data_IF_021326946658
#
_entry.id   IF_021326946658
#
_cell.length_a   1.000
_cell.length_b   1.000
_cell.length_c   1.000
_cell.angle_alpha   90.00
_cell.angle_beta   90.00
_cell.angle_gamma   90.00
#
_symmetry.space_group_name_H-M   'P 1'
#
loop_
_entity.id
_entity.type
_entity.pdbx_description
1 polymer ?
#
# COMPACT_ATOMS: atom_id res chain seq x y z
N UNK A 1 23.69 10.72 24.21
CA UNK A 1 22.91 10.39 23.43
C UNK A 1 22.71 9.01 23.74
N UNK A 2 21.95 8.09 24.25
CA UNK A 2 21.57 6.91 24.41
C UNK A 2 20.93 6.22 23.16
N UNK A 3 21.69 5.77 22.41
CA UNK A 3 21.06 4.56 21.30
C UNK A 3 19.47 4.11 21.74
N UNK A 4 18.29 4.93 21.55
CA UNK A 4 16.67 4.21 21.53
C UNK A 4 17.00 3.00 21.20
N UNK A 5 17.02 1.96 21.77
CA UNK A 5 16.71 0.91 21.41
C UNK A 5 15.75 0.48 20.57
N UNK A 6 15.74 -0.34 19.36
CA UNK A 6 14.74 -0.71 18.01
C UNK A 6 14.98 -0.34 17.02
N UNK A 7 14.77 -0.28 15.99
CA UNK A 7 14.83 -0.29 14.47
C UNK A 7 14.39 1.43 13.95
N UNK A 8 15.60 1.34 12.88
CA UNK A 8 15.22 2.87 12.09
C UNK A 8 13.60 2.59 11.10
N UNK A 9 13.83 3.85 10.94
CA UNK A 9 12.81 4.14 9.60
C UNK A 9 13.29 3.95 8.57
N UNK A 10 14.53 4.14 7.72
CA UNK A 10 14.93 3.42 6.97
C UNK A 10 15.01 1.48 6.82
N UNK A 11 15.26 1.26 8.17
CA UNK A 11 15.01 -0.42 8.28
C UNK A 11 13.53 -0.77 8.25
N UNK A 12 12.53 0.17 8.48
CA UNK A 12 10.94 -0.28 8.44
C UNK A 12 10.97 -0.34 7.15
N UNK A 13 11.28 0.50 6.00
CA UNK A 13 11.38 1.14 4.42
C UNK A 13 11.38 -0.22 3.97
N UNK A 14 12.88 -0.95 4.89
CA UNK A 14 13.37 -2.09 3.76
C UNK A 14 12.45 -3.58 3.90
N UNK A 15 12.23 -3.49 5.27
CA UNK A 15 11.06 -4.87 5.34
C UNK A 15 10.16 -3.91 4.74
N UNK A 16 9.22 -3.07 4.32
CA UNK A 16 8.49 -2.94 3.47
C UNK A 16 8.59 -2.96 2.06
N UNK A 17 9.88 -2.84 1.65
CA UNK A 17 9.99 -2.40 -0.18
C UNK A 17 10.67 -4.55 -0.23
N UNK A 18 10.87 -4.96 0.69
CA UNK A 18 11.15 -6.75 0.28
C UNK A 18 9.76 -6.70 0.66
N UNK A 19 9.14 -6.86 1.14
CA UNK A 19 7.60 -7.86 1.38
C UNK A 19 6.96 -7.12 0.29
N UNK A 20 6.81 -6.38 -0.47
CA UNK A 20 6.01 -5.49 -1.52
C UNK A 20 6.31 -6.11 -2.94
N UNK A 21 8.17 -6.53 -2.71
CA UNK A 21 8.67 -6.65 -3.92
C UNK A 21 7.95 -8.62 -3.76
N UNK A 22 8.18 -9.23 -2.97
CA UNK A 22 7.75 -10.37 -2.70
C UNK A 22 5.97 -10.98 -3.30
N UNK A 23 5.09 -9.68 -2.60
CA UNK A 23 4.15 -9.96 -3.38
C UNK A 23 4.00 -9.31 -4.95
N UNK A 24 4.30 -8.23 -5.49
CA UNK A 24 4.08 -7.80 -6.57
C UNK A 24 4.81 -8.92 -7.67
N UNK A 25 5.99 -9.74 -7.68
CA UNK A 25 6.15 -11.52 -8.24
C UNK A 25 5.08 -12.27 -7.60
N UNK A 26 4.65 -12.29 -6.77
CA UNK A 26 3.16 -13.37 -6.70
C UNK A 26 2.18 -12.97 -7.37
N UNK A 27 1.95 -11.42 -7.57
CA UNK A 27 0.73 -10.61 -8.11
C UNK A 27 0.84 -10.32 -9.69
N UNK A 28 1.87 -10.31 -10.03
CA UNK A 28 2.36 -10.35 -11.34
C UNK A 28 2.74 -11.28 -12.76
N UNK A 29 3.81 -12.21 -11.90
CA UNK A 29 4.23 -13.53 -12.54
C UNK A 29 3.16 -14.78 -11.93
N UNK A 30 3.46 -14.73 -10.92
CA UNK A 30 2.87 -16.08 -10.47
C UNK A 30 0.94 -16.35 -10.70
N UNK A 31 0.36 -15.23 -10.97
CA UNK A 31 -0.93 -14.64 -11.50
C UNK A 31 -1.69 -15.24 -12.26
N UNK A 32 -0.66 -14.56 -13.45
CA UNK A 32 -0.40 -15.14 -14.87
C UNK A 32 0.04 -16.85 -15.24
N UNK A 33 0.67 -16.78 -14.43
CA UNK A 33 1.01 -18.76 -14.19
C UNK A 33 -0.59 -19.50 -14.01
N UNK A 34 -0.75 -18.59 -13.13
CA UNK A 34 -2.42 -19.49 -12.75
C UNK A 34 -3.30 -19.53 -13.94
N UNK A 35 -3.66 -18.06 -14.24
CA UNK A 35 -4.30 -18.09 -15.44
C UNK A 35 -3.69 -18.72 -16.84
N UNK A 36 -2.45 -18.95 -17.14
CA UNK A 36 -1.83 -19.86 -18.21
C UNK A 36 -2.48 -21.30 -17.80
N UNK A 37 -2.50 -21.98 -16.74
CA UNK A 37 -2.86 -22.92 -15.79
C UNK A 37 -4.25 -23.13 -16.21
N UNK A 38 -5.09 -22.49 -16.54
CA UNK A 38 -6.27 -22.89 -16.74
C UNK A 38 -7.45 -22.19 -15.66
N UNK A 39 -7.02 -21.20 -14.88
CA UNK A 39 -7.86 -20.79 -13.37
C UNK A 39 -9.02 -19.55 -13.91
N UNK A 40 -8.92 -19.21 -14.70
CA UNK A 40 -9.49 -18.02 -15.41
C UNK A 40 -10.65 -18.88 -16.47
N UNK A 41 -10.84 -20.04 -16.61
CA UNK A 41 -11.72 -21.01 -17.45
C UNK A 41 -12.52 -22.11 -16.33
N UNK A 42 -11.92 -21.95 -14.94
CA UNK A 42 -12.66 -22.83 -14.30
C UNK A 42 -14.08 -22.76 -13.67
N UNK A 43 -15.20 -23.60 -14.41
CA UNK A 43 -16.72 -23.43 -14.16
C UNK A 43 -16.41 -23.36 -11.90
N UNK A 44 -16.86 -22.23 -11.55
CA UNK A 44 -16.88 -22.03 -9.75
C UNK A 44 -17.74 -23.25 -9.52
N UNK A 45 -18.80 -23.80 -9.91
CA UNK A 45 -20.08 -24.13 -9.81
C UNK A 45 -19.69 -25.96 -9.48
N UNK A 46 -18.21 -26.31 -10.11
CA UNK A 46 -17.75 -27.94 -10.74
C UNK A 46 -16.42 -27.99 -9.46
N UNK A 47 -17.72 -28.62 -8.97
CA UNK A 47 -16.16 -28.82 -7.20
C UNK A 47 -15.53 -29.87 -7.68
N UNK A 48 -15.36 -30.59 -8.71
CA UNK A 48 -14.85 -31.54 -9.20
C UNK A 48 -13.89 -30.98 -10.08
N UNK A 49 -13.86 -30.56 -11.35
CA UNK A 49 -12.92 -29.19 -12.11
C UNK A 49 -12.15 -28.59 -11.02
N UNK A 50 -12.78 -27.69 -10.10
CA UNK A 50 -11.50 -27.10 -8.97
C UNK A 50 -11.01 -28.42 -8.30
N UNK A 51 -11.14 -29.15 -8.19
CA UNK A 51 -10.57 -30.25 -6.94
C UNK A 51 -9.06 -31.05 -7.98
N UNK A 52 -9.29 -31.31 -9.34
CA UNK A 52 -8.59 -31.88 -10.40
C UNK A 52 -7.77 -30.59 -10.41
N UNK A 53 -7.68 -28.93 -10.82
CA UNK A 53 -6.79 -28.42 -10.62
C UNK A 53 -6.08 -28.27 -10.02
N UNK A 54 -6.25 -27.78 -8.34
CA UNK A 54 -5.62 -27.87 -7.84
C UNK A 54 -4.65 -28.85 -6.80
N UNK A 55 -4.98 -30.20 -7.71
CA UNK A 55 -4.74 -31.14 -7.60
C UNK A 55 -3.24 -30.89 -8.89
N UNK A 56 -3.30 -30.89 -9.38
CA UNK A 56 -2.20 -30.69 -10.44
C UNK A 56 -1.71 -28.79 -9.92
N UNK A 57 -2.51 -28.09 -9.66
CA UNK A 57 -1.25 -26.96 -9.24
C UNK A 57 -0.89 -26.24 -8.34
N UNK A 58 -1.59 -26.95 -7.13
CA UNK A 58 -1.79 -26.97 -5.90
C UNK A 58 -0.51 -26.25 -5.48
N UNK A 59 0.89 -26.68 -5.94
CA UNK A 59 1.92 -25.76 -5.26
C UNK A 59 2.09 -24.35 -5.76
N UNK A 60 2.08 -23.92 -6.98
CA UNK A 60 1.65 -23.01 -7.77
C UNK A 60 0.98 -21.72 -6.94
N UNK A 61 -0.01 -22.59 -6.75
CA UNK A 61 -1.30 -21.65 -5.81
C UNK A 61 -0.89 -21.06 -4.68
N UNK A 62 -0.77 -22.12 -3.91
CA UNK A 62 0.13 -21.96 -2.52
C UNK A 62 1.09 -21.24 -2.50
N UNK A 63 1.97 -21.20 -3.45
CA UNK A 63 3.11 -20.29 -3.45
C UNK A 63 2.53 -18.56 -3.73
N UNK A 64 1.76 -18.67 -4.63
CA UNK A 64 0.81 -17.22 -4.78
C UNK A 64 0.37 -16.70 -3.43
N UNK A 65 -0.42 -17.70 -3.04
CA UNK A 65 -1.24 -17.31 -1.61
C UNK A 65 0.04 -16.74 -0.61
N UNK A 66 1.07 -17.62 -0.15
CA UNK A 66 1.76 -16.84 0.32
C UNK A 66 2.57 -15.79 0.53
N UNK A 67 3.48 -15.99 -1.23
CA UNK A 67 3.87 -14.42 -1.15
C UNK A 67 2.96 -13.53 -1.28
N UNK A 68 1.63 -13.53 -1.45
CA UNK A 68 0.51 -12.09 -1.28
C UNK A 68 0.58 -12.10 0.11
N UNK A 69 0.01 -13.20 1.09
CA UNK A 69 -0.17 -12.97 2.49
C UNK A 69 1.57 -11.95 3.08
N UNK A 70 2.59 -12.14 2.27
CA UNK A 70 4.02 -11.52 2.91
C UNK A 70 4.06 -10.41 2.49
N UNK A 71 3.07 -9.91 1.68
CA UNK A 71 3.51 -8.38 1.24
C UNK A 71 2.28 -7.68 1.58
N UNK A 72 0.98 -7.90 2.05
CA UNK A 72 0.09 -7.44 2.49
C UNK A 72 0.73 -7.05 3.84
N UNK A 73 1.79 -7.38 4.83
CA UNK A 73 2.42 -6.90 5.51
C UNK A 73 3.35 -4.97 5.26
N UNK A 74 3.67 -4.59 3.65
CA UNK A 74 4.28 -3.98 3.74
C UNK A 74 3.18 -2.68 3.55
N UNK A 75 1.91 -2.22 3.66
CA UNK A 75 1.09 -1.38 3.42
C UNK A 75 0.71 -0.83 4.96
N UNK A 76 0.65 -1.32 5.62
CA UNK A 76 0.95 -0.99 7.48
C UNK A 76 1.75 0.03 7.37
N UNK A 77 3.04 -0.49 6.89
CA UNK A 77 4.19 -0.14 7.28
C UNK A 77 4.43 1.03 6.72
N UNK A 78 4.33 1.62 5.30
CA UNK A 78 3.88 2.65 4.25
C UNK A 78 3.25 3.75 4.35
N UNK A 79 1.76 3.63 5.38
CA UNK A 79 0.80 4.34 5.81
C UNK A 79 1.52 4.90 6.96
N UNK A 80 1.96 4.01 8.16
CA UNK A 80 2.85 4.78 9.13
C UNK A 80 3.89 5.55 8.86
N UNK A 81 5.19 5.27 7.91
CA UNK A 81 5.82 6.13 7.20
C UNK A 81 5.76 6.90 6.64
N UNK A 82 4.38 7.46 6.00
CA UNK A 82 3.61 8.25 5.83
C UNK A 82 3.01 9.21 6.67
N UNK A 83 2.68 8.79 7.79
CA UNK A 83 2.62 9.97 8.93
C UNK A 83 3.99 10.32 9.36
N UNK A 84 4.45 9.48 9.84
CA UNK A 84 6.15 10.60 10.12
C UNK A 84 6.80 10.77 8.93
N UNK A 85 6.49 10.75 8.71
CA UNK A 85 7.65 11.71 7.24
C UNK A 85 6.34 12.96 7.25
N UNK A 86 4.84 13.48 6.95
CA UNK A 86 4.56 14.19 7.28
C UNK A 86 4.98 15.27 8.69
N UNK A 87 4.38 14.16 9.65
CA UNK A 87 5.38 14.90 11.26
C UNK A 87 6.41 15.47 10.82
N UNK A 88 7.25 15.23 10.45
CA UNK A 88 8.81 15.22 10.03
C UNK A 88 9.27 15.85 9.07
N UNK A 89 8.63 16.44 8.18
CA UNK A 89 8.95 17.16 6.83
C UNK A 89 8.98 19.01 6.84
N UNK A 90 9.87 19.99 7.03
CA UNK A 90 9.62 21.00 6.50
C UNK A 90 8.99 21.42 6.08
N UNK A 91 9.11 20.90 4.62
CA UNK A 91 8.13 21.22 3.60
C UNK A 91 7.09 19.86 3.18
N UNK A 92 5.78 20.39 3.35
CA UNK A 92 5.04 19.40 2.79
C UNK A 92 4.57 19.92 1.50
N UNK A 93 4.65 20.68 0.93
CA UNK A 93 4.16 20.83 -0.47
C UNK A 93 4.92 20.12 -1.57
N UNK A 94 6.34 19.97 -0.86
CA UNK A 94 7.21 19.74 -1.92
C UNK A 94 7.22 18.14 -1.31
N UNK A 95 7.09 17.41 -0.42
CA UNK A 95 6.48 16.29 0.00
C UNK A 95 5.43 15.94 -1.31
N UNK A 96 4.08 16.45 -1.29
CA UNK A 96 3.18 16.25 -1.98
C UNK A 96 2.95 15.99 -3.22
N UNK A 97 4.09 16.77 -3.60
CA UNK A 97 4.32 17.21 -5.16
C UNK A 97 4.99 15.86 -5.26
N UNK A 98 5.82 15.34 -5.21
CA UNK A 98 7.15 14.59 -5.22
C UNK A 98 6.21 12.84 -5.54
N UNK A 99 5.53 12.90 -3.99
CA UNK A 99 4.20 11.72 -4.14
C UNK A 99 3.39 11.63 -5.27
N UNK A 100 2.86 12.44 -5.90
CA UNK A 100 1.73 12.85 -6.62
C UNK A 100 2.97 12.53 -8.35
N UNK A 101 3.65 13.25 -7.90
CA UNK A 101 4.49 12.92 -9.67
C UNK A 101 4.97 11.52 -9.76
N UNK A 102 5.28 10.74 -8.42
CA UNK A 102 6.06 9.37 -8.60
C UNK A 102 4.47 8.65 -8.64
N UNK A 103 3.09 8.82 -7.93
CA UNK A 103 1.90 8.01 -8.73
C UNK A 103 1.37 8.63 -10.07
N UNK A 104 1.69 9.25 -10.79
CA UNK A 104 2.03 9.75 -12.31
C UNK A 104 2.52 8.66 -13.32
N UNK A 105 4.04 8.62 -12.67
CA UNK A 105 5.23 8.12 -13.23
C UNK A 105 5.25 7.20 -12.97
N UNK A 106 4.41 6.13 -12.10
CA UNK A 106 4.50 4.73 -11.58
C UNK A 106 2.80 4.11 -12.30
N UNK A 107 1.88 4.93 -12.66
CA UNK A 107 0.86 4.00 -13.55
C UNK A 107 1.42 3.23 -14.51
N UNK A 108 1.69 4.16 -15.33
CA UNK A 108 2.73 3.30 -16.53
C UNK A 108 3.20 1.65 -16.55
N UNK A 109 4.46 1.65 -15.57
CA UNK A 109 4.54 0.19 -14.96
C UNK A 109 3.54 -0.79 -14.04
N UNK A 110 2.24 0.20 -13.75
CA UNK A 110 1.37 -0.40 -13.15
C UNK A 110 0.47 -1.33 -13.80
N UNK A 111 0.24 -0.46 -14.73
CA UNK A 111 -0.77 -0.98 -15.35
C UNK A 111 0.09 -1.95 -16.63
N UNK A 112 0.66 -2.28 -16.85
CA UNK A 112 1.46 -2.98 -17.45
C UNK A 112 1.84 -4.50 -16.48
N UNK A 113 2.02 -4.06 -15.73
CA UNK A 113 1.96 -5.28 -14.75
C UNK A 113 0.83 -5.95 -14.42
N UNK A 114 -0.24 -5.32 -14.31
CA UNK A 114 -1.18 -5.51 -13.76
C UNK A 114 -2.58 -5.98 -14.71
N UNK A 115 -2.74 -4.84 -15.36
CA UNK A 115 -3.79 -4.94 -17.12
C UNK A 115 -3.17 -5.47 -18.36
N UNK A 116 -1.93 -5.13 -18.31
CA UNK A 116 -1.20 -5.72 -19.66
C UNK A 116 -1.71 -4.70 -20.31
N UNK A 117 -2.24 -3.86 -20.16
CA UNK A 117 -2.31 -2.32 -20.56
C UNK A 117 -1.27 -1.32 -20.51
N UNK A 118 -0.97 -0.08 -21.57
CA UNK A 118 -0.23 1.22 -21.08
C UNK A 118 -1.08 1.80 -19.99
N UNK A 119 -2.64 2.11 -20.29
CA UNK A 119 -3.16 2.78 -19.35
C UNK A 119 -4.34 2.49 -19.34
N UNK A 120 -5.11 2.09 -18.22
CA UNK A 120 -6.13 1.54 -17.72
C UNK A 120 -6.83 2.69 -16.38
N UNK A 121 -8.00 2.82 -16.53
CA UNK A 121 -8.55 3.99 -15.56
C UNK A 121 -9.36 3.18 -14.37
N UNK A 122 -9.39 1.92 -14.57
CA UNK A 122 -10.11 1.04 -13.79
C UNK A 122 -9.93 0.49 -12.43
N UNK A 123 -8.24 0.67 -11.99
CA UNK A 123 -7.57 0.20 -11.01
C UNK A 123 -6.08 0.74 -10.78
N UNK A 124 -5.76 2.18 -10.33
CA UNK A 124 -5.31 2.89 -9.83
C UNK A 124 -3.84 3.06 -8.81
N UNK A 125 -2.52 2.84 -8.98
CA UNK A 125 -1.47 2.27 -8.07
C UNK A 125 -1.47 2.78 -6.83
N UNK A 126 -0.56 2.27 -5.75
CA UNK A 126 -0.96 2.95 -4.36
C UNK A 126 -0.42 3.97 -4.07
N UNK A 127 0.39 4.44 -4.98
CA UNK A 127 1.17 5.87 -4.42
C UNK A 127 -0.22 6.89 -4.81
N UNK A 128 -1.00 6.83 -5.63
CA UNK A 128 -2.43 7.78 -5.45
C UNK A 128 -3.11 7.73 -4.10
N UNK A 129 -3.46 6.53 -3.23
CA UNK A 129 -3.57 6.41 -2.04
C UNK A 129 -3.00 6.89 -0.97
N UNK A 130 -1.45 6.58 -0.87
CA UNK A 130 -0.70 7.26 -0.12
C UNK A 130 -0.99 8.92 -0.15
N UNK A 131 -0.93 9.37 -1.67
CA UNK A 131 -1.10 10.74 -2.00
C UNK A 131 -2.60 11.32 -1.52
N UNK A 132 -3.48 10.55 -1.83
CA UNK A 132 -5.06 11.44 -1.08
C UNK A 132 -4.75 11.12 0.27
N UNK A 133 -3.84 10.01 1.35
CA UNK A 133 -3.91 9.96 2.44
C UNK A 133 -3.29 11.28 2.69
N UNK A 134 -2.29 11.89 2.15
CA UNK A 134 -1.26 12.70 2.81
C UNK A 134 -2.18 13.83 1.97
N UNK A 135 -2.81 14.31 1.59
CA UNK A 135 -3.87 15.55 1.80
C UNK A 135 -5.12 15.85 2.68
N UNK A 136 -5.91 14.17 2.90
CA UNK A 136 -6.23 14.47 3.86
C UNK A 136 -5.91 15.05 5.20
N UNK A 137 -4.62 14.29 5.67
CA UNK A 137 -3.66 14.73 6.90
C UNK A 137 -3.59 16.16 6.51
N UNK A 138 -3.21 16.71 5.45
CA UNK A 138 -3.10 17.88 5.35
C UNK A 138 -3.87 19.36 5.89
N UNK A 139 -5.33 18.86 5.29
CA UNK A 139 -6.10 19.08 5.31
C UNK A 139 -6.89 18.79 7.17
N UNK A 140 -6.94 18.35 7.21
CA UNK A 140 -7.21 17.85 8.72
C UNK A 140 -6.39 18.63 9.37
N UNK A 141 -5.28 18.48 9.48
CA UNK A 141 -4.09 19.21 10.62
C UNK A 141 -4.37 21.15 10.17
N UNK A 142 -5.21 21.81 8.70
CA UNK A 142 -5.35 22.66 8.84
C UNK A 142 -6.37 23.28 10.07
N UNK A 143 -7.36 22.19 9.64
CA UNK A 143 -8.26 22.65 11.17
C UNK A 143 -7.93 22.56 12.40
N UNK A 144 -6.94 21.60 12.98
CA UNK A 144 -6.54 21.21 13.99
C UNK A 144 -5.48 22.64 14.52
N UNK A 145 -5.09 23.44 13.59
CA UNK A 145 -4.25 24.69 14.08
C UNK A 145 -5.53 25.92 14.11
N UNK A 146 -6.33 25.81 13.89
CA UNK A 146 -7.67 26.84 13.89
C UNK A 146 -7.81 27.05 15.48
N UNK A 147 -7.12 27.34 16.75
CA UNK A 147 -7.82 26.92 17.96
C UNK A 147 -9.02 28.37 18.40
N UNK A 148 -8.83 28.93 18.09
CA UNK A 148 -10.07 29.62 17.87
C UNK A 148 -11.72 29.44 17.30
N UNK A 149 -11.43 28.25 16.52
CA UNK A 149 -12.95 27.70 16.19
C UNK A 149 -13.61 27.01 17.37
N UNK A 150 -15.19 27.00 17.20
CA UNK A 150 -15.89 25.93 17.73
C UNK A 150 -15.45 24.49 17.81
N UNK A 151 -15.08 23.94 19.12
CA UNK A 151 -14.93 22.50 18.80
C UNK A 151 -16.15 21.09 18.23
N UNK A 152 -17.82 22.01 18.16
CA UNK A 152 -18.28 21.45 17.46
C UNK A 152 -18.53 21.71 16.27
N UNK A 153 -17.69 22.55 15.16
CA UNK A 153 -17.62 22.80 13.85
C UNK A 153 -16.45 21.90 13.65
N UNK A 154 -15.11 21.79 14.40
CA UNK A 154 -14.26 21.36 14.20
C UNK A 154 -14.58 19.40 13.75
N UNK A 155 -15.24 19.20 15.04
CA UNK A 155 -15.49 17.72 14.85
C UNK A 155 -16.58 17.30 13.51
N UNK A 156 -17.15 18.25 13.16
CA UNK A 156 -17.92 18.28 11.56
C UNK A 156 -16.67 18.14 10.80
N UNK A 157 -15.81 19.04 10.61
CA UNK A 157 -15.07 19.39 9.71
C UNK A 157 -14.46 18.14 9.56
N UNK A 158 -13.98 17.70 10.52
CA UNK A 158 -13.13 16.36 10.28
C UNK A 158 -13.86 15.09 9.85
N UNK A 159 -14.57 15.44 10.14
CA UNK A 159 -15.48 13.88 9.79
C UNK A 159 -15.74 14.20 7.84
N UNK A 160 -16.08 15.46 7.50
CA UNK A 160 -16.35 16.24 6.61
C UNK A 160 -14.81 15.65 5.69
N UNK A 161 -13.80 15.64 5.94
CA UNK A 161 -12.35 15.78 5.99
C UNK A 161 -12.12 13.81 5.40
N UNK A 162 -13.01 13.58 5.98
CA UNK A 162 -11.72 12.37 6.23
C UNK A 162 -13.30 11.41 5.32
N UNK A 163 -14.50 11.65 5.56
CA UNK A 163 -14.86 11.09 4.63
C UNK A 163 -15.09 11.53 3.02
N UNK A 164 -14.62 12.99 3.01
CA UNK A 164 -13.96 13.34 1.64
C UNK A 164 -13.11 12.66 0.76
N UNK A 165 -11.72 12.47 1.42
CA UNK A 165 -10.64 11.59 1.50
C UNK A 165 -10.92 10.28 1.03
N UNK A 166 -11.62 9.48 1.98
CA UNK A 166 -12.32 8.14 1.32
C UNK A 166 -13.12 8.08 0.09
N UNK A 167 -14.06 8.87 -0.23
CA UNK A 167 -14.71 9.01 -1.47
C UNK A 167 -13.74 8.82 -2.58
N UNK A 168 -12.83 10.48 -2.55
CA UNK A 168 -12.06 10.41 -3.57
C UNK A 168 -11.10 9.28 -3.65
N UNK A 169 -10.76 8.39 -2.90
CA UNK A 169 -10.37 7.40 -3.09
C UNK A 169 -10.80 6.39 -4.02
N UNK A 170 -12.10 6.08 -3.37
CA UNK A 170 -13.02 5.07 -3.72
C UNK A 170 -13.36 5.16 -5.33
N UNK A 171 -13.57 6.35 -5.47
CA UNK A 171 -13.88 7.00 -7.17
C UNK A 171 -12.65 7.10 -8.01
N UNK A 172 -11.47 7.28 -7.91
CA UNK A 172 -10.32 7.44 -8.36
C UNK A 172 -9.48 5.83 -8.27
N UNK A 173 -10.79 4.55 -7.89
CA UNK A 173 -10.39 3.27 -7.38
C UNK A 173 -9.32 2.78 -7.16
N UNK A 174 -8.50 3.70 -6.53
CA UNK A 174 -7.21 3.48 -6.43
C UNK A 174 -6.68 2.11 -5.39
N UNK A 175 -5.58 2.00 -5.24
CA UNK A 175 -5.08 0.33 -4.58
C UNK A 175 -5.49 0.82 -2.94
N UNK A 176 -6.08 0.00 -2.20
CA UNK A 176 -7.15 0.19 -1.06
C UNK A 176 -7.80 0.78 -1.23
N UNK A 177 -7.92 1.83 -2.04
CA UNK A 177 -9.37 2.47 -1.93
C UNK A 177 -9.44 3.49 -0.66
N UNK A 178 -10.67 3.47 -0.78
CA UNK A 178 -11.30 3.91 0.66
C UNK A 178 -10.13 3.82 2.46
N UNK A 179 -10.40 2.12 2.37
CA UNK A 179 -9.73 1.49 3.33
C UNK A 179 -8.31 1.76 3.82
N UNK A 180 -7.66 2.13 2.47
CA UNK A 180 -6.54 2.69 2.63
C UNK A 180 -6.20 4.15 3.27
N UNK A 181 -6.97 5.30 2.84
CA UNK A 181 -7.10 6.58 3.39
C UNK A 181 -7.79 6.18 4.67
N UNK A 182 -8.75 5.45 5.38
CA UNK A 182 -9.01 5.32 6.66
C UNK A 182 -8.00 4.97 7.63
N UNK A 183 -7.21 4.02 6.89
CA UNK A 183 -6.03 3.65 7.75
C UNK A 183 -5.03 4.37 7.94
N UNK A 184 -4.35 4.95 6.84
CA UNK A 184 -3.75 6.22 7.28
C UNK A 184 -4.05 7.32 8.54
N UNK A 185 -6.02 7.73 8.50
CA UNK A 185 -6.10 8.70 8.73
C UNK A 185 -6.26 8.08 10.68
N UNK A 186 -6.43 6.60 10.53
CA UNK A 186 -6.39 5.80 12.16
C UNK A 186 -4.96 6.45 12.34
N UNK A 187 -4.08 5.92 12.21
CA UNK A 187 -2.80 6.01 12.41
C UNK A 187 -2.41 7.80 12.77
N UNK A 188 -2.58 8.64 11.95
CA UNK A 188 -2.48 9.91 12.20
C UNK A 188 -2.96 10.23 13.57
N UNK A 189 -4.44 10.05 13.98
CA UNK A 189 -5.42 10.52 14.62
C UNK A 189 -4.56 10.19 15.58
N UNK A 190 -4.10 9.00 16.22
CA UNK A 190 -3.48 8.43 17.07
C UNK A 190 -2.14 8.63 17.01
N UNK A 191 -1.61 9.55 16.63
CA UNK A 191 0.25 9.78 16.50
C UNK A 191 0.97 10.15 17.37
N UNK A 192 -0.25 10.95 18.31
CA UNK A 192 0.69 11.35 19.68
C UNK A 192 1.05 10.18 21.04
N UNK A 193 -0.06 8.85 20.86
CA UNK A 193 0.40 7.87 21.59
C UNK A 193 0.68 6.74 21.12
N UNK A 194 2.04 6.05 21.13
CA UNK A 194 2.07 5.00 20.41
C UNK A 194 1.06 3.90 20.40
N UNK A 195 1.55 2.90 22.00
CA UNK A 195 0.31 2.47 22.29
C UNK A 195 -1.14 2.36 21.17
N UNK A 196 -1.60 3.57 21.17
CA UNK A 196 -3.17 3.58 20.82
C UNK A 196 -3.02 3.77 19.20
N UNK A 197 -2.21 3.90 18.69
CA UNK A 197 -1.57 3.63 17.32
C UNK A 197 -1.35 2.61 16.94
N UNK A 198 -0.69 1.98 17.36
CA UNK A 198 -0.70 0.70 17.07
C UNK A 198 -2.18 -0.31 17.39
N UNK A 199 -2.72 -0.28 18.38
CA UNK A 199 -3.86 -0.64 18.65
C UNK A 199 -5.00 -0.35 17.73
N UNK A 200 -5.51 1.02 17.97
CA UNK A 200 -6.17 1.46 16.57
C UNK A 200 -5.57 1.12 15.21
N UNK A 201 -4.23 1.01 14.96
CA UNK A 201 -3.53 0.39 13.07
C UNK A 201 -4.10 -0.87 13.27
N UNK A 202 -4.20 -1.71 14.31
CA UNK A 202 -4.50 -3.33 14.05
C UNK A 202 -5.93 -3.26 13.55
N UNK A 203 -6.48 -2.71 14.91
CA UNK A 203 -8.02 -2.88 14.51
C UNK A 203 -8.98 -2.18 13.54
N UNK A 204 -7.95 -1.20 12.48
CA UNK A 204 -8.35 -0.81 11.08
C UNK A 204 -7.95 -1.70 9.92
N UNK A 205 -6.95 -2.54 10.34
CA UNK A 205 -6.55 -3.19 9.48
C UNK A 205 -7.04 -5.06 9.75
N UNK A 206 -8.16 -5.02 10.68
CA UNK A 206 -9.00 -6.42 10.82
C UNK A 206 -9.26 -6.95 9.56
N UNK A 207 -9.59 -6.25 8.33
CA UNK A 207 -10.28 -6.71 7.04
C UNK A 207 -9.26 -7.71 6.43
N UNK A 208 -7.78 -7.21 6.41
CA UNK A 208 -6.83 -7.77 5.91
C UNK A 208 -5.90 -8.49 6.58
N UNK A 209 -5.88 -9.60 7.75
CA UNK A 209 -5.49 -10.33 8.74
C UNK A 209 -3.92 -10.35 8.52
N UNK A 210 -3.25 -11.00 7.71
CA UNK A 210 -1.82 -10.69 7.06
C UNK A 210 -1.31 -9.54 7.27
N UNK A 211 -1.74 -8.23 7.04
CA UNK A 211 -1.59 -7.10 6.95
C UNK A 211 -0.74 -6.52 8.63
N UNK A 212 -1.82 -7.17 9.69
CA UNK A 212 -1.65 -7.15 10.83
C UNK A 212 -0.15 -7.51 11.63
N UNK A 213 1.04 -8.29 10.46
CA UNK A 213 1.88 -8.34 11.09
C UNK A 213 3.40 -7.50 10.82
N UNK A 214 2.61 -6.20 9.75
CA UNK A 214 2.91 -4.97 9.66
C UNK A 214 3.83 -4.41 10.43
N UNK A 215 2.51 -4.38 12.01
CA UNK A 215 2.73 -3.67 13.29
C UNK A 215 3.73 -4.71 13.88
N UNK A 216 4.21 -5.57 14.15
CA UNK A 216 5.10 -6.02 14.49
C UNK A 216 6.87 -5.00 14.80
N UNK A 217 6.96 -5.01 13.32
CA UNK A 217 8.62 -4.10 13.10
C UNK A 217 8.02 -2.76 13.60
N UNK A 218 6.39 -1.94 13.18
CA UNK A 218 6.36 -0.47 13.74
C UNK A 218 6.48 -0.52 15.28
N UNK A 219 6.19 -1.94 16.06
CA UNK A 219 6.31 -1.28 17.37
C UNK A 219 7.50 -1.19 18.17
N UNK A 220 8.57 -1.95 17.29
CA UNK A 220 10.32 -1.78 17.41
C UNK A 220 10.76 -0.43 16.74
N UNK A 221 9.74 0.09 16.17
CA UNK A 221 10.59 1.68 15.53
C UNK A 221 10.66 2.79 16.91
N UNK A 222 12.24 2.91 16.70
CA UNK A 222 12.83 3.89 17.95
C UNK A 222 12.91 5.37 17.34
N UNK A 223 12.15 5.59 16.18
CA UNK A 223 12.18 7.71 15.96
C UNK A 223 12.90 8.26 15.29
N UNK A 224 14.10 7.01 14.83
CA UNK A 224 14.93 7.48 13.90
C UNK A 224 14.96 7.69 12.43
N UNK A 225 15.35 8.22 12.01
CA UNK A 225 15.39 8.27 10.25
C UNK A 225 16.24 6.97 9.74
N UNK A 226 17.43 6.63 10.54
CA UNK A 226 17.99 6.31 9.65
C UNK A 226 18.73 6.57 8.82
N UNK A 227 19.09 5.70 7.33
CA UNK A 227 19.68 6.13 5.96
C UNK A 227 19.07 7.15 5.22
N UNK A 228 19.61 8.14 4.71
CA UNK A 228 19.05 9.38 3.43
C UNK A 228 19.47 8.79 1.58
N UNK A 229 18.07 7.38 1.77
CA UNK A 229 18.28 6.66 0.57
C UNK A 229 17.02 7.15 0.02
N UNK A 230 16.27 8.37 -0.10
CA UNK A 230 15.14 9.54 -0.85
C UNK A 230 14.86 8.59 -2.42
N UNK A 231 15.85 8.69 -3.19
CA UNK A 231 15.76 8.63 -4.50
C UNK A 231 15.61 7.00 -4.97
N UNK A 232 16.53 6.02 -4.27
CA UNK A 232 16.16 5.08 -4.37
C UNK A 232 14.73 4.45 -4.01
N UNK A 233 14.33 5.05 -3.00
CA UNK A 233 13.53 4.32 -2.28
C UNK A 233 11.83 4.46 -3.36
N UNK A 234 11.82 6.22 -3.78
CA UNK A 234 11.30 6.69 -4.90
C UNK A 234 11.30 5.65 -6.18
N UNK A 235 12.63 5.24 -6.84
CA UNK A 235 12.72 4.64 -8.18
C UNK A 235 12.16 3.12 -8.00
N UNK A 236 12.54 2.67 -6.96
CA UNK A 236 12.38 1.31 -6.71
C UNK A 236 10.78 0.43 -7.01
N UNK A 237 10.17 1.71 -6.85
CA UNK A 237 8.54 1.35 -7.35
C UNK A 237 8.33 0.77 -8.54
N UNK A 238 7.92 2.32 -9.55
CA UNK A 238 7.77 1.55 -11.04
C UNK A 238 8.96 1.09 -11.79
N UNK A 239 10.47 0.74 -11.37
CA UNK A 239 11.41 0.07 -11.77
C UNK A 239 11.34 -1.18 -11.60
N UNK A 240 10.73 -1.55 -10.36
CA UNK A 240 10.71 -3.22 -10.30
C UNK A 240 9.50 -3.45 -10.98
N UNK A 241 8.37 -3.18 -10.61
CA UNK A 241 6.73 -2.99 -11.74
C UNK A 241 7.27 -3.47 -12.93
N UNK A 242 8.49 -2.29 -13.41
CA UNK A 242 8.56 -2.15 -14.78
C UNK A 242 9.77 -3.63 -15.35
N UNK A 243 10.25 -4.27 -14.41
CA UNK A 243 11.03 -5.34 -14.36
C UNK A 243 10.86 -6.88 -14.52
N UNK A 244 9.50 -6.74 -13.97
CA UNK A 244 8.81 -8.02 -13.54
C UNK A 244 7.52 -7.92 -14.89
N UNK A 245 6.78 -6.77 -15.34
CA UNK A 245 6.59 -7.00 -17.12
C UNK A 245 7.68 -7.53 -17.76
N UNK A 246 8.43 -6.91 -17.69
CA UNK A 246 9.75 -7.57 -18.71
C UNK A 246 9.88 -8.62 -18.35
N UNK A 247 9.65 -9.11 -17.42
CA UNK A 247 9.99 -10.68 -17.37
C UNK A 247 8.94 -11.77 -17.29
N UNK A 248 7.93 -11.08 -17.02
CA UNK A 248 6.37 -11.75 -17.87
C UNK A 248 6.08 -11.60 -19.46
N UNK A 249 6.80 -10.30 -20.02
CA UNK A 249 6.68 -10.55 -21.46
C UNK A 249 8.21 -11.63 -22.11
N UNK A 250 9.13 -11.52 -21.55
CA UNK A 250 10.19 -12.43 -21.90
C UNK A 250 10.00 -13.85 -21.75
N UNK A 251 9.05 -14.16 -20.43
CA UNK A 251 8.10 -15.48 -20.82
C UNK A 251 6.97 -16.39 -21.31
N UNK A 252 6.59 -15.05 -22.44
CA UNK A 252 5.25 -15.04 -23.38
C UNK A 252 3.84 -15.24 -22.76
N UNK A 253 4.01 -14.81 -20.97
CA UNK A 253 2.28 -15.04 -20.44
C UNK A 253 1.88 -13.40 -20.17
N UNK A 254 2.71 -11.74 -20.93
CA UNK A 254 2.27 -11.16 -20.76
C UNK A 254 0.80 -10.35 -21.43
N UNK A 255 0.67 -11.28 -22.08
CA UNK A 255 -0.81 -11.43 -22.59
C UNK A 255 -1.85 -11.83 -21.69
N UNK A 256 -1.59 -12.18 -20.33
CA UNK A 256 -2.48 -12.73 -19.71
C UNK A 256 -2.86 -11.49 -18.69
N UNK A 257 -4.16 -10.76 -18.53
CA UNK A 257 -4.16 -10.11 -17.13
C UNK A 257 -3.87 -10.84 -15.63
N UNK A 258 -3.36 -10.06 -15.29
CA UNK A 258 -3.10 -10.68 -13.62
C UNK A 258 -3.92 -10.47 -12.55
N UNK A 259 -4.77 -9.39 -13.09
CA UNK A 259 -5.51 -8.67 -12.15
C UNK A 259 -7.37 -9.04 -13.10
#
# INVERSE_FOLDING_TARGET
MEKKKGISGSTLKMIAIVTMLIDHIGAAVLARLLMVNGLGELDQTNTDAIMQWLSANGALYWMYTVMRMIGRVAFPIFCFLLVEGFLHTHDVKKYAMRLGLFALISEIPFDLAFSSKILEFNYQNVFFTLFIGLLTMIAYRAVEEKEEWNQALKVILYILIVAAGMALAYFLKTDYAEKGVFCIMVLYIFRKKKMWQIIAGCASFIWETPALFGFIPIAFYNGTRGWKMKYFFYIFYPAHLLILYLLCYFMGISGYSAV
#
